data_IF_195469308279
#
_entry.id   IF_195469308279
#
_cell.length_a   1.000
_cell.length_b   1.000
_cell.length_c   1.000
_cell.angle_alpha   90.00
_cell.angle_beta   90.00
_cell.angle_gamma   90.00
#
_symmetry.space_group_name_H-M   'P 1'
#
loop_
_entity.id
_entity.type
_entity.pdbx_description
1 polymer ?
#
# COMPACT_ATOMS: atom_id res chain seq x y z
N UNK A 1 -9.77 3.44 -5.73
CA UNK A 1 -9.54 3.82 -4.45
C UNK A 1 -9.38 5.51 -3.82
N UNK A 2 -10.35 5.68 -3.02
CA UNK A 2 -10.78 7.08 -2.15
C UNK A 2 -9.56 7.64 -2.01
N UNK A 3 -10.27 9.28 -2.68
CA UNK A 3 -9.05 10.04 -2.21
C UNK A 3 -9.50 11.19 -1.92
N UNK A 4 -8.78 12.05 -1.08
CA UNK A 4 -9.19 13.20 -0.77
C UNK A 4 -9.68 14.08 -1.69
N UNK A 5 -9.68 14.88 -2.68
CA UNK A 5 -9.82 15.15 -4.22
C UNK A 5 -11.54 14.55 -4.39
N UNK A 6 -11.49 13.51 -4.44
CA UNK A 6 -12.71 12.40 -4.73
C UNK A 6 -13.94 12.85 -3.56
N UNK A 7 -13.55 13.18 -2.41
CA UNK A 7 -14.06 13.25 -1.50
C UNK A 7 -14.57 14.99 -0.66
N UNK A 8 -13.43 15.48 -1.61
CA UNK A 8 -13.91 16.92 -1.25
C UNK A 8 -14.01 17.62 -2.76
N UNK A 9 -14.73 17.96 -2.66
CA UNK A 9 -15.32 18.76 -4.52
C UNK A 9 -13.66 19.28 -4.73
N UNK A 10 -13.08 18.59 -5.89
CA UNK A 10 -11.26 18.87 -6.11
C UNK A 10 -11.17 20.26 -6.64
N UNK A 11 -12.39 21.23 -6.91
CA UNK A 11 -11.96 22.47 -7.83
C UNK A 11 -11.93 23.61 -6.45
N UNK A 12 -13.25 23.09 -5.46
CA UNK A 12 -13.49 24.02 -4.73
C UNK A 12 -12.35 23.82 -3.12
N UNK A 13 -11.48 22.79 -3.00
CA UNK A 13 -10.81 22.19 -2.20
C UNK A 13 -9.52 23.40 -2.98
N UNK A 14 -8.84 23.10 -4.18
CA UNK A 14 -7.77 23.80 -4.74
C UNK A 14 -8.09 25.16 -4.73
N UNK A 15 -9.02 25.61 -4.68
CA UNK A 15 -9.47 26.83 -4.35
C UNK A 15 -9.35 27.51 -3.27
N UNK A 16 -9.71 26.84 -2.22
CA UNK A 16 -9.33 27.19 -1.04
C UNK A 16 -7.95 26.80 -0.47
N UNK A 17 -7.07 26.36 -0.70
CA UNK A 17 -5.82 25.94 -0.59
C UNK A 17 -4.60 26.58 -1.32
N UNK A 18 -5.54 27.13 -2.48
CA UNK A 18 -4.38 28.71 -3.08
C UNK A 18 -4.60 29.74 -2.38
N UNK A 19 -5.79 30.11 -1.52
CA UNK A 19 -6.17 31.15 -0.92
C UNK A 19 -5.17 30.79 0.70
N UNK A 20 -5.21 30.07 0.68
CA UNK A 20 -4.58 29.94 2.40
C UNK A 20 -3.01 29.72 2.33
N UNK A 21 -2.53 29.33 0.72
CA UNK A 21 -0.90 29.35 0.59
C UNK A 21 -0.55 30.63 0.55
N UNK A 22 -1.25 31.52 -0.28
CA UNK A 22 -0.97 32.92 -0.58
C UNK A 22 -1.13 33.57 0.88
N UNK A 23 -2.26 33.40 1.98
CA UNK A 23 -2.27 33.96 3.32
C UNK A 23 -1.04 33.52 4.05
N UNK A 24 -0.49 32.57 4.07
CA UNK A 24 0.88 31.91 4.69
C UNK A 24 1.83 32.55 4.07
N UNK A 25 2.28 32.43 2.85
CA UNK A 25 3.35 33.02 1.95
C UNK A 25 3.62 34.51 2.82
N UNK A 26 1.98 35.21 2.25
CA UNK A 26 2.36 36.79 2.98
C UNK A 26 2.75 36.53 4.50
N UNK A 27 2.12 36.53 5.32
CA UNK A 27 2.77 36.33 6.24
C UNK A 27 3.82 35.95 7.07
N UNK A 28 4.80 35.43 6.33
CA UNK A 28 6.37 35.27 6.46
C UNK A 28 7.00 35.61 5.13
N UNK A 29 6.41 37.03 4.59
CA UNK A 29 7.43 37.45 3.46
C UNK A 29 8.75 38.17 3.82
N UNK A 30 8.59 38.46 5.21
CA UNK A 30 9.38 39.24 5.84
C UNK A 30 10.54 38.18 6.38
N UNK A 31 10.35 37.48 6.62
CA UNK A 31 11.04 36.02 7.33
C UNK A 31 11.80 35.59 6.20
N UNK A 32 11.15 35.08 5.07
CA UNK A 32 11.34 34.44 3.84
C UNK A 32 13.05 34.98 3.75
N UNK A 33 12.83 36.86 3.63
CA UNK A 33 13.93 37.43 3.31
C UNK A 33 14.34 37.29 1.72
N UNK A 34 15.46 36.93 1.56
CA UNK A 34 16.14 37.03 -0.06
C UNK A 34 17.09 35.28 0.20
N UNK A 35 16.38 34.36 0.71
CA UNK A 35 16.68 32.89 0.94
C UNK A 35 15.61 32.87 -0.69
N UNK A 36 16.65 31.54 -1.14
CA UNK A 36 15.62 30.87 -1.85
C UNK A 36 14.77 30.07 -1.41
N UNK A 37 13.98 29.96 -2.45
CA UNK A 37 12.57 28.82 -1.91
C UNK A 37 12.63 27.35 -2.54
N UNK A 38 12.31 26.36 -1.63
CA UNK A 38 12.16 25.09 -1.82
C UNK A 38 10.95 24.71 -1.74
N UNK A 39 9.95 24.23 -2.25
CA UNK A 39 8.71 23.40 -2.10
C UNK A 39 9.06 22.00 -1.66
N UNK A 40 8.63 21.97 -0.43
CA UNK A 40 8.78 20.40 0.28
C UNK A 40 7.37 19.76 0.44
N UNK A 41 6.83 18.18 -0.65
CA UNK A 41 5.88 17.27 -0.50
C UNK A 41 5.63 16.47 -0.81
N UNK A 42 4.89 16.14 -1.54
CA UNK A 42 4.90 14.53 -1.74
C UNK A 42 5.50 14.43 -3.40
N UNK A 43 6.58 15.14 -3.72
CA UNK A 43 6.84 15.16 -5.18
C UNK A 43 5.76 15.39 -6.36
N UNK A 44 6.08 14.89 -6.93
CA UNK A 44 4.63 15.44 -8.34
C UNK A 44 3.80 15.42 -7.82
N UNK A 45 3.49 16.27 -7.09
CA UNK A 45 1.85 16.11 -6.14
C UNK A 45 1.30 17.66 -6.31
N UNK A 46 -0.39 17.28 -6.42
CA UNK A 46 -1.15 18.50 -6.88
C UNK A 46 -0.61 19.30 -5.63
N UNK A 47 -0.48 19.28 -4.67
CA UNK A 47 -0.14 20.83 -3.58
C UNK A 47 1.55 21.99 -4.08
N UNK A 48 2.36 21.07 -4.43
CA UNK A 48 3.24 21.57 -5.36
C UNK A 48 3.00 22.35 -6.38
N UNK A 49 2.61 21.90 -7.38
CA UNK A 49 1.37 22.53 -8.45
C UNK A 49 0.77 23.65 -8.38
N UNK A 50 -0.50 23.72 -7.06
CA UNK A 50 -1.14 24.37 -6.22
C UNK A 50 0.17 25.75 -5.99
N UNK A 51 1.10 25.43 -5.32
CA UNK A 51 1.67 26.46 -4.45
C UNK A 51 3.17 27.33 -6.02
N UNK A 52 3.26 26.56 -6.75
CA UNK A 52 4.01 27.09 -8.17
C UNK A 52 2.97 27.89 -8.78
N UNK A 53 1.85 28.00 -8.84
CA UNK A 53 0.91 28.81 -9.08
C UNK A 53 0.43 30.24 -8.31
N UNK A 54 0.45 29.74 -7.17
CA UNK A 54 0.69 30.74 -5.84
C UNK A 54 1.42 31.69 -6.05
N UNK A 55 2.90 31.19 -6.08
CA UNK A 55 3.92 31.57 -6.49
C UNK A 55 4.18 32.52 -7.49
N UNK A 56 3.82 32.42 -8.47
CA UNK A 56 3.67 32.96 -9.77
C UNK A 56 2.33 34.64 -9.77
N UNK A 57 1.62 34.18 -9.16
CA UNK A 57 0.25 34.80 -8.71
C UNK A 57 0.64 36.30 -7.84
N UNK A 58 1.61 35.54 -7.28
CA UNK A 58 1.83 36.67 -6.26
C UNK A 58 2.76 37.76 -6.75
N UNK A 59 4.13 36.94 -7.51
CA UNK A 59 5.31 38.00 -8.32
C UNK A 59 4.41 38.93 -8.88
N UNK A 60 3.19 37.95 -9.90
CA UNK A 60 2.55 39.10 -11.14
C UNK A 60 1.68 40.08 -9.96
N UNK A 61 1.31 40.50 -8.87
CA UNK A 61 0.93 41.22 -7.83
C UNK A 61 1.74 41.89 -7.52
N UNK A 62 3.32 41.81 -7.91
CA UNK A 62 4.47 43.22 -7.17
C UNK A 62 4.69 42.51 -5.84
N UNK A 63 4.78 41.33 -5.44
CA UNK A 63 5.25 40.89 -3.98
C UNK A 63 6.22 40.61 -4.32
N UNK A 64 7.27 40.85 -3.71
CA UNK A 64 8.90 39.96 -3.81
C UNK A 64 8.58 38.54 -3.09
N UNK A 65 8.53 37.84 -4.05
CA UNK A 65 9.18 36.51 -3.40
C UNK A 65 9.82 35.80 -4.48
N UNK A 66 11.08 35.86 -3.28
CA UNK A 66 12.12 34.67 -4.00
C UNK A 66 12.29 33.41 -5.17
N UNK A 67 13.01 33.41 -5.52
CA UNK A 67 12.95 32.67 -6.71
C UNK A 67 12.81 31.19 -5.88
N UNK A 68 12.56 30.01 -6.69
CA UNK A 68 12.31 28.89 -6.77
C UNK A 68 12.71 28.39 -7.09
N UNK A 69 14.19 27.56 -6.11
CA UNK A 69 15.49 27.00 -6.58
C UNK A 69 15.11 25.40 -6.87
N UNK A 70 14.30 24.51 -6.17
CA UNK A 70 13.63 22.86 -6.51
C UNK A 70 12.66 22.73 -5.84
N UNK A 71 12.33 21.56 -5.97
CA UNK A 71 11.36 20.51 -4.74
C UNK A 71 12.07 19.43 -4.51
N UNK A 72 11.42 19.23 -3.48
CA UNK A 72 11.96 18.48 -2.39
C UNK A 72 11.04 17.43 -2.12
N UNK A 73 11.46 16.00 -1.83
CA UNK A 73 10.25 14.91 -1.58
C UNK A 73 10.97 14.39 0.02
N UNK A 74 10.59 13.76 0.86
CA UNK A 74 10.31 12.30 1.57
C UNK A 74 10.07 11.39 1.13
N UNK A 75 9.44 11.50 -0.17
CA UNK A 75 9.10 9.71 -0.63
C UNK A 75 9.80 9.59 -2.09
N UNK A 76 11.43 8.91 -1.95
CA UNK A 76 12.03 8.51 -2.77
C UNK A 76 11.67 7.92 -3.80
N UNK A 77 10.14 7.02 -3.92
CA UNK A 77 9.94 6.21 -4.86
C UNK A 77 9.15 7.19 -6.08
N UNK A 78 9.39 8.53 -5.96
CA UNK A 78 8.62 9.60 -6.44
C UNK A 78 9.65 10.55 -7.35
N UNK A 79 10.75 10.16 -6.97
CA UNK A 79 11.97 10.44 -7.52
C UNK A 79 12.35 9.87 -8.99
N UNK A 80 12.82 10.19 -10.00
CA UNK A 80 12.91 9.91 -11.51
C UNK A 80 14.45 9.84 -11.55
N UNK A 81 14.66 9.02 -11.94
CA UNK A 81 16.31 8.49 -12.25
C UNK A 81 16.99 9.91 -13.24
N UNK A 82 17.92 10.38 -12.97
CA UNK A 82 18.13 11.78 -14.16
C UNK A 82 17.76 13.22 -14.14
N UNK A 83 16.37 12.72 -13.32
CA UNK A 83 15.70 14.08 -13.57
C UNK A 83 15.78 15.06 -11.78
N UNK A 84 16.86 16.43 -11.91
CA UNK A 84 17.14 17.03 -10.63
C UNK A 84 16.36 17.94 -10.48
N UNK A 85 15.02 18.21 -10.75
CA UNK A 85 14.04 19.38 -10.62
C UNK A 85 13.19 19.00 -9.09
N UNK A 86 13.17 17.32 -8.79
CA UNK A 86 12.71 16.93 -7.50
C UNK A 86 13.60 16.41 -6.63
N UNK A 87 14.30 16.58 -5.39
CA UNK A 87 14.98 16.09 -4.32
C UNK A 87 14.67 15.53 -3.83
N UNK A 88 15.49 14.56 -2.50
CA UNK A 88 15.37 14.16 -1.38
C UNK A 88 15.30 14.92 -0.75
N UNK A 89 14.47 15.18 0.49
CA UNK A 89 14.61 15.70 1.78
C UNK A 89 15.71 15.67 2.53
N UNK A 90 16.65 14.68 2.26
CA UNK A 90 18.08 14.55 2.61
C UNK A 90 19.28 15.64 1.87
N UNK A 91 18.59 15.92 0.99
CA UNK A 91 19.83 17.06 0.13
C UNK A 91 19.58 18.54 0.90
N UNK A 92 18.61 18.46 2.35
CA UNK A 92 18.54 19.96 2.87
C UNK A 92 19.37 20.04 3.54
N UNK A 93 19.88 18.91 4.61
CA UNK A 93 20.55 18.94 5.89
C UNK A 93 21.68 20.39 5.79
N UNK A 94 21.41 21.28 6.56
CA UNK A 94 22.59 22.62 7.05
C UNK A 94 22.12 23.40 5.89
N UNK A 95 20.94 23.24 5.08
CA UNK A 95 20.81 24.55 4.28
C UNK A 95 20.05 25.48 4.71
N UNK A 96 19.72 25.75 6.05
CA UNK A 96 18.57 26.66 6.57
C UNK A 96 18.85 28.14 5.72
N UNK A 97 20.22 28.50 6.31
CA UNK A 97 20.60 29.60 5.54
C UNK A 97 20.37 30.32 4.10
N UNK A 98 20.38 29.59 3.64
CA UNK A 98 20.54 29.61 2.16
C UNK A 98 18.85 29.16 1.31
N UNK A 99 18.23 28.53 1.96
CA UNK A 99 16.52 28.03 1.78
C UNK A 99 15.39 28.22 2.75
N UNK A 100 15.00 28.74 2.50
CA UNK A 100 13.16 28.71 3.00
C UNK A 100 12.11 27.69 2.03
N UNK A 101 11.84 26.86 2.95
CA UNK A 101 11.09 25.95 2.54
C UNK A 101 9.95 26.08 2.93
N UNK A 102 9.06 25.59 1.91
CA UNK A 102 7.11 25.85 1.49
C UNK A 102 6.94 24.17 1.97
N UNK A 103 6.62 24.05 3.01
CA UNK A 103 6.33 22.22 3.08
C UNK A 103 4.34 22.39 3.34
N UNK A 104 4.08 21.31 1.89
CA UNK A 104 3.26 21.38 1.05
C UNK A 104 2.15 20.02 1.14
N UNK A 105 3.02 19.28 2.39
CA UNK A 105 2.38 17.61 2.78
C UNK A 105 1.16 17.84 3.56
N UNK A 106 0.35 16.54 3.83
CA UNK A 106 -0.68 16.81 4.68
C UNK A 106 -0.70 17.03 6.35
N UNK A 107 -1.97 17.91 6.31
CA UNK A 107 -1.80 18.70 7.70
C UNK A 107 -2.87 18.27 8.48
N UNK A 108 -4.08 17.77 8.01
CA UNK A 108 -5.23 17.25 8.47
C UNK A 108 -5.39 15.60 8.61
N UNK A 109 -5.72 15.16 9.59
CA UNK A 109 -5.93 13.82 10.05
C UNK A 109 -6.36 13.33 8.94
N UNK A 110 -7.36 13.68 8.32
CA UNK A 110 -8.23 12.35 7.20
C UNK A 110 -7.01 12.41 5.75
N UNK A 111 -6.72 13.73 5.30
CA UNK A 111 -5.38 13.79 4.43
C UNK A 111 -4.49 12.91 4.45
N UNK A 112 -3.98 12.85 5.87
CA UNK A 112 -2.55 12.13 6.26
C UNK A 112 -3.25 10.52 6.02
N UNK A 113 -4.38 10.43 6.83
CA UNK A 113 -5.13 8.81 6.61
C UNK A 113 -4.80 8.29 5.07
N UNK A 114 -5.45 9.03 4.49
CA UNK A 114 -5.91 8.82 3.14
C UNK A 114 -4.92 8.82 2.28
N UNK A 115 -3.49 9.50 2.58
CA UNK A 115 -2.21 9.56 2.07
C UNK A 115 -1.73 7.96 2.06
N UNK A 116 -1.72 7.71 3.73
CA UNK A 116 -0.69 6.94 4.28
C UNK A 116 -1.31 5.16 3.68
N UNK A 117 -2.82 5.88 3.16
CA UNK A 117 -3.65 4.40 2.30
C UNK A 117 -2.61 4.13 1.16
N UNK A 118 -2.35 4.94 0.30
CA UNK A 118 -1.87 4.98 -1.10
C UNK A 118 -0.91 5.24 -0.92
N UNK A 119 0.26 4.69 0.52
CA UNK A 119 1.52 4.72 0.41
C UNK A 119 2.21 5.84 0.00
N UNK A 120 1.56 6.87 -0.06
CA UNK A 120 2.33 8.17 0.11
C UNK A 120 2.50 8.64 1.63
N UNK A 121 3.40 9.10 1.79
CA UNK A 121 4.13 8.73 3.27
C UNK A 121 4.46 10.34 3.83
N UNK A 122 4.66 10.70 4.70
CA UNK A 122 5.10 11.89 5.23
C UNK A 122 3.46 13.37 5.58
N UNK A 123 3.35 13.20 7.28
CA UNK A 123 2.86 14.57 7.64
C UNK A 123 3.77 16.06 7.45
N UNK A 124 2.87 16.89 7.50
CA UNK A 124 3.85 18.41 7.70
C UNK A 124 4.38 18.34 9.10
N UNK A 125 3.78 17.79 10.38
CA UNK A 125 4.15 16.97 11.83
C UNK A 125 5.53 16.68 11.37
N UNK A 126 5.47 15.13 10.82
CA UNK A 126 6.75 14.38 10.21
C UNK A 126 7.90 14.97 9.67
N UNK A 127 7.45 15.79 8.34
CA UNK A 127 8.62 16.54 8.02
C UNK A 127 8.96 18.18 8.67
N UNK A 128 8.31 18.42 9.83
CA UNK A 128 8.69 19.07 10.50
C UNK A 128 10.02 19.08 11.56
N UNK A 129 9.59 18.02 11.85
CA UNK A 129 10.51 16.94 13.03
C UNK A 129 11.84 16.64 11.90
N UNK A 130 11.87 16.35 10.91
CA UNK A 130 12.77 15.95 10.75
C UNK A 130 13.73 17.71 9.75
N UNK A 131 12.86 18.66 9.59
CA UNK A 131 13.37 19.71 9.08
C UNK A 131 14.69 20.10 10.10
N UNK A 132 13.71 20.15 11.58
CA UNK A 132 14.54 20.60 13.06
C UNK A 132 15.58 19.52 12.91
N UNK A 133 16.31 18.12 12.84
CA UNK A 133 16.78 17.46 12.81
C UNK A 133 17.86 17.50 11.90
N UNK A 134 17.77 18.73 10.60
CA UNK A 134 18.64 19.33 9.61
C UNK A 134 19.27 20.48 10.12
N UNK A 135 18.66 21.31 11.38
CA UNK A 135 19.08 22.72 11.51
C UNK A 135 18.31 23.89 10.90
N UNK A 136 17.06 23.50 10.49
CA UNK A 136 15.99 24.38 10.22
C UNK A 136 15.39 24.65 12.01
N UNK A 137 14.69 25.97 11.82
CA UNK A 137 13.72 26.62 12.98
C UNK A 137 12.24 26.71 12.71
N UNK A 138 11.67 27.15 13.01
CA UNK A 138 10.58 27.70 12.86
C UNK A 138 10.68 28.95 11.88
N UNK A 139 11.49 29.31 12.06
CA UNK A 139 11.93 30.48 11.28
C UNK A 139 12.05 30.31 9.94
N UNK A 140 12.49 28.91 9.65
CA UNK A 140 12.85 28.93 8.14
C UNK A 140 12.02 27.93 7.49
N UNK A 141 10.99 27.05 7.93
CA UNK A 141 10.01 26.83 7.20
C UNK A 141 8.70 27.21 7.26
N UNK A 142 7.65 26.97 6.22
CA UNK A 142 5.93 27.41 6.42
C UNK A 142 5.46 26.21 6.36
N UNK A 143 4.38 25.56 7.23
CA UNK A 143 3.54 24.63 6.82
C UNK A 143 2.21 25.41 6.10
N UNK A 144 2.56 25.56 5.00
CA UNK A 144 1.40 26.16 3.67
C UNK A 144 0.11 25.86 4.13
N UNK A 145 -0.34 23.74 4.46
CA UNK A 145 -1.35 23.18 4.89
C UNK A 145 -2.25 23.59 5.54
N UNK A 146 -1.54 24.33 6.85
CA UNK A 146 -1.99 24.57 8.42
C UNK A 146 -3.09 25.95 7.94
N UNK A 147 -4.17 24.58 8.61
CA UNK A 147 -5.50 25.67 8.19
C UNK A 147 -5.98 26.52 8.62
N UNK A 148 -5.84 27.92 7.79
CA UNK A 148 -6.26 29.55 8.65
C UNK A 148 -7.75 29.75 8.58
N UNK A 149 -8.40 30.16 9.64
CA UNK A 149 -9.65 30.68 9.73
C UNK A 149 -10.88 29.43 8.64
N UNK A 150 -11.42 30.09 8.08
CA UNK A 150 -12.62 29.50 7.10
C UNK A 150 -12.51 28.29 6.31
N UNK A 151 -10.82 27.90 6.15
CA UNK A 151 -10.45 26.54 5.90
C UNK A 151 -10.83 25.38 6.59
N UNK A 152 -10.14 25.80 7.84
CA UNK A 152 -10.43 24.96 8.71
C UNK A 152 -11.70 24.23 9.36
N UNK A 153 -12.68 25.24 9.42
CA UNK A 153 -13.84 24.86 9.68
C UNK A 153 -14.60 24.21 8.56
N UNK A 154 -14.21 24.22 7.29
CA UNK A 154 -14.58 23.57 6.01
C UNK A 154 -13.90 22.13 6.03
N UNK A 155 -13.19 22.32 6.34
CA UNK A 155 -11.94 20.70 6.55
C UNK A 155 -13.20 19.88 7.99
N UNK A 156 -13.24 20.71 8.72
CA UNK A 156 -13.97 20.20 9.91
C UNK A 156 -15.64 19.35 9.54
N UNK A 157 -15.98 20.32 8.67
CA UNK A 157 -17.52 19.78 8.25
C UNK A 157 -17.47 18.63 7.62
N UNK A 158 -16.30 18.41 6.51
CA UNK A 158 -16.13 17.62 5.71
C UNK A 158 -15.81 15.98 6.38
N UNK A 159 -14.87 16.08 7.31
CA UNK A 159 -14.39 15.31 8.40
C UNK A 159 -15.73 14.76 9.61
N UNK A 160 -16.51 15.61 9.81
CA UNK A 160 -17.93 15.37 10.59
C UNK A 160 -18.40 14.45 9.62
N UNK A 161 -18.77 14.70 7.92
CA UNK A 161 -19.64 13.63 7.22
C UNK A 161 -18.61 12.74 7.03
N UNK A 162 -17.55 12.61 7.03
CA UNK A 162 -16.81 11.07 6.66
C UNK A 162 -16.73 10.13 8.16
N UNK A 163 -16.53 11.05 9.80
CA UNK A 163 -16.56 10.13 10.64
C UNK A 163 -17.86 9.45 10.80
N UNK A 164 -19.20 9.86 10.19
CA UNK A 164 -20.46 8.83 10.21
C UNK A 164 -20.20 7.42 9.48
N UNK A 165 -20.29 6.52 10.35
CA UNK A 165 -20.54 5.59 9.74
C UNK A 165 -21.38 5.40 8.75
N UNK A 166 -20.32 5.39 7.47
CA UNK A 166 -21.76 5.34 6.08
C UNK A 166 -22.40 4.28 6.14
N UNK A 167 -23.77 4.50 5.80
CA UNK A 167 -24.85 3.83 6.14
C UNK A 167 -24.66 2.70 4.77
N UNK A 168 -24.68 3.83 3.96
CA UNK A 168 -24.49 3.02 2.26
C UNK A 168 -22.76 2.58 2.55
N UNK A 169 -22.17 2.84 2.70
CA UNK A 169 -20.91 1.17 3.21
C UNK A 169 -21.08 -0.10 4.00
N UNK A 170 -22.01 0.44 4.99
CA UNK A 170 -22.02 -0.98 6.10
C UNK A 170 -23.21 -1.51 5.12
N UNK A 171 -24.18 -0.80 4.33
CA UNK A 171 -25.06 -1.64 3.65
C UNK A 171 -24.70 -2.42 2.83
N UNK A 172 -24.05 -1.94 1.55
CA UNK A 172 -22.81 -2.56 0.65
C UNK A 172 -22.45 -3.78 1.61
N UNK A 173 -21.40 -3.71 2.62
CA UNK A 173 -20.60 -4.64 3.51
C UNK A 173 -21.60 -6.10 3.59
N UNK A 174 -22.88 -5.71 4.67
CA UNK A 174 -24.08 -6.59 4.53
C UNK A 174 -24.26 -7.31 3.33
N UNK A 175 -23.95 -6.73 2.53
CA UNK A 175 -25.22 -7.29 0.93
C UNK A 175 -24.05 -8.10 0.36
N UNK A 176 -22.32 -7.68 0.70
CA UNK A 176 -21.41 -8.09 0.06
C UNK A 176 -21.29 -9.78 0.69
N UNK A 177 -21.73 -9.46 2.12
CA UNK A 177 -21.29 -10.51 3.43
C UNK A 177 -22.33 -11.95 2.74
N UNK A 178 -23.51 -11.60 2.28
CA UNK A 178 -24.86 -12.51 2.52
C UNK A 178 -24.36 -13.09 1.14
N UNK A 179 -23.67 -12.32 0.17
CA UNK A 179 -23.70 -13.16 -1.13
C UNK A 179 -22.32 -14.01 -0.71
N UNK A 180 -21.73 -13.56 -0.32
CA UNK A 180 -20.09 -14.51 0.36
C UNK A 180 -20.57 -15.73 0.85
N UNK A 181 -20.92 -15.71 1.98
CA UNK A 181 -21.28 -16.35 3.12
C UNK A 181 -21.67 -17.78 2.78
N UNK A 182 -22.59 -18.78 1.99
CA UNK A 182 -23.07 -19.75 1.05
C UNK A 182 -21.79 -20.34 0.32
N UNK A 183 -20.70 -19.34 -0.36
CA UNK A 183 -19.85 -19.68 -1.35
C UNK A 183 -18.22 -20.01 -0.45
N UNK A 184 -18.39 -19.53 0.64
CA UNK A 184 -17.14 -19.74 1.60
C UNK A 184 -17.29 -21.01 2.84
N UNK A 185 -18.82 -21.05 2.70
CA UNK A 185 -19.38 -22.48 3.66
C UNK A 185 -18.64 -23.45 3.31
N UNK A 186 -18.60 -23.86 1.87
CA UNK A 186 -18.70 -24.92 0.60
C UNK A 186 -16.51 -25.20 0.67
N UNK A 187 -15.73 -24.16 0.93
CA UNK A 187 -14.81 -24.20 1.27
C UNK A 187 -14.27 -24.79 2.84
N UNK A 188 -14.93 -24.18 3.73
CA UNK A 188 -14.58 -24.62 5.18
C UNK A 188 -13.74 -26.73 5.33
N UNK A 189 -12.59 -26.63 5.70
CA UNK A 189 -11.79 -27.70 5.77
C UNK A 189 -11.86 -28.90 5.09
N UNK A 190 -12.25 -27.77 3.86
CA UNK A 190 -12.17 -29.18 2.71
C UNK A 190 -10.27 -29.59 2.06
N UNK A 191 -9.69 -29.10 2.51
CA UNK A 191 -8.37 -29.56 2.63
C UNK A 191 -7.61 -30.17 3.62
N UNK A 192 -8.26 -30.51 4.95
CA UNK A 192 -7.79 -30.97 6.62
C UNK A 192 -6.94 -31.88 6.13
N UNK A 193 -5.95 -31.72 6.75
CA UNK A 193 -4.38 -32.68 6.43
C UNK A 193 -3.36 -32.08 5.81
N UNK A 194 -3.91 -31.94 4.80
CA UNK A 194 -2.63 -31.31 3.63
C UNK A 194 -2.05 -30.56 3.94
N UNK A 195 -1.08 -30.10 2.37
CA UNK A 195 -0.26 -29.02 2.81
C UNK A 195 -0.59 -28.10 1.78
N UNK A 196 -0.41 -26.89 1.52
CA UNK A 196 -0.10 -25.88 0.71
C UNK A 196 0.50 -24.90 0.81
N UNK A 197 1.02 -24.59 -1.03
CA UNK A 197 2.00 -23.25 -0.77
C UNK A 197 1.39 -22.43 -1.54
N UNK A 198 1.55 -21.07 -0.69
CA UNK A 198 1.23 -19.68 -0.68
C UNK A 198 2.13 -19.27 -1.49
N UNK A 199 2.30 -19.11 -2.92
CA UNK A 199 3.27 -18.10 -4.15
C UNK A 199 2.40 -17.09 -4.23
N UNK A 200 3.48 -16.22 -4.01
CA UNK A 200 3.70 -14.94 -4.28
C UNK A 200 4.55 -14.61 -5.86
N UNK A 201 4.06 -12.91 -6.19
CA UNK A 201 4.42 -12.31 -7.27
C UNK A 201 5.69 -11.85 -6.91
N UNK A 202 6.90 -12.14 -7.52
CA UNK A 202 8.33 -11.16 -7.46
C UNK A 202 9.04 -11.49 -8.79
N UNK A 203 9.49 -10.08 -9.03
CA UNK A 203 10.29 -9.87 -10.35
C UNK A 203 11.65 -10.36 -9.66
N UNK A 204 12.00 -11.42 -10.84
CA UNK A 204 13.30 -12.79 -10.93
C UNK A 204 13.42 -13.90 -10.02
N UNK A 205 12.22 -14.12 -9.41
CA UNK A 205 11.43 -15.17 -9.51
C UNK A 205 11.97 -16.17 -9.73
N UNK A 206 12.57 -17.63 -9.91
CA UNK A 206 13.43 -18.93 -10.58
C UNK A 206 11.98 -19.33 -11.18
N UNK A 207 12.32 -19.55 -12.52
CA UNK A 207 11.20 -20.32 -13.22
C UNK A 207 10.81 -21.49 -12.57
N UNK A 208 12.35 -22.31 -12.39
CA UNK A 208 12.47 -23.81 -12.16
C UNK A 208 12.26 -24.43 -10.99
N UNK A 209 12.10 -23.15 -9.95
CA UNK A 209 11.41 -23.61 -8.22
C UNK A 209 10.42 -23.16 -8.51
N UNK A 210 9.60 -22.85 -9.48
CA UNK A 210 8.13 -22.40 -9.81
C UNK A 210 7.55 -23.92 -10.53
N UNK A 211 8.34 -24.02 -10.84
CA UNK A 211 8.17 -25.62 -11.72
C UNK A 211 7.88 -26.72 -11.34
N UNK A 212 8.72 -26.71 -9.43
CA UNK A 212 8.57 -28.10 -8.83
C UNK A 212 7.06 -28.15 -7.98
N UNK A 213 6.26 -26.61 -8.18
CA UNK A 213 4.94 -26.57 -7.57
C UNK A 213 3.81 -27.16 -8.64
N UNK A 214 4.22 -27.29 -9.73
CA UNK A 214 3.47 -27.42 -10.82
C UNK A 214 1.85 -28.81 -10.10
N UNK A 215 2.38 -29.69 -9.40
CA UNK A 215 1.60 -30.19 -8.81
C UNK A 215 1.11 -30.37 -7.51
N UNK A 216 1.36 -29.22 -6.59
CA UNK A 216 0.89 -29.12 -5.60
C UNK A 216 -0.09 -28.08 -4.78
N UNK A 217 -0.58 -28.22 -4.34
CA UNK A 217 -2.23 -27.57 -3.68
C UNK A 217 -1.41 -25.62 -3.33
N UNK A 218 -1.53 -25.13 -4.89
CA UNK A 218 -1.02 -24.33 -4.30
C UNK A 218 -1.91 -22.53 -4.35
N UNK A 219 -1.84 -21.94 -4.06
CA UNK A 219 -2.96 -20.89 -4.19
C UNK A 219 -2.21 -19.44 -4.27
N UNK A 220 -2.76 -18.53 -5.15
CA UNK A 220 -1.61 -17.24 -5.21
C UNK A 220 -2.74 -16.12 -6.05
N UNK A 221 -1.98 -15.07 -6.09
CA UNK A 221 -2.93 -13.95 -6.15
C UNK A 221 -2.19 -13.07 -7.47
N UNK A 222 -3.39 -12.40 -7.93
CA UNK A 222 -2.99 -11.07 -8.92
C UNK A 222 -1.71 -11.01 -9.62
N UNK A 223 -0.17 -10.34 -9.00
CA UNK A 223 0.63 -10.65 -10.01
C UNK A 223 1.17 -12.25 -10.40
N UNK A 224 1.00 -12.98 -9.95
CA UNK A 224 1.68 -14.49 -10.47
C UNK A 224 1.34 -14.65 -12.01
N UNK A 225 -0.14 -13.90 -12.37
CA UNK A 225 -0.32 -14.93 -13.93
C UNK A 225 0.61 -14.04 -14.66
N UNK A 226 0.95 -12.76 -14.69
CA UNK A 226 2.18 -12.42 -15.25
C UNK A 226 3.33 -13.77 -15.97
N UNK A 227 3.95 -14.88 -15.14
CA UNK A 227 4.15 -15.81 -15.01
C UNK A 227 3.33 -17.25 -15.98
N UNK A 228 2.36 -17.01 -15.71
CA UNK A 228 1.48 -18.04 -16.69
C UNK A 228 2.21 -18.49 -17.94
N UNK A 229 2.28 -17.61 -18.63
CA UNK A 229 3.33 -17.73 -20.22
C UNK A 229 4.95 -18.19 -20.12
N UNK A 230 5.03 -18.37 -19.12
CA UNK A 230 6.64 -19.00 -18.75
C UNK A 230 6.67 -20.12 -17.54
N UNK A 231 5.90 -20.11 -17.06
CA UNK A 231 6.13 -21.82 -16.26
C UNK A 231 4.54 -22.54 -16.71
N UNK A 232 4.62 -24.09 -16.32
CA UNK A 232 3.52 -25.09 -16.21
C UNK A 232 2.84 -25.00 -14.74
N UNK A 233 3.18 -23.74 -13.54
CA UNK A 233 2.60 -23.56 -12.36
C UNK A 233 1.23 -22.74 -12.68
N UNK A 234 0.34 -23.61 -12.06
CA UNK A 234 -1.74 -23.03 -12.10
C UNK A 234 -1.88 -23.26 -10.86
N UNK A 235 -1.94 -22.24 -9.78
CA UNK A 235 -2.68 -22.29 -8.59
C UNK A 235 -3.66 -23.20 -8.35
N UNK A 236 -3.87 -23.85 -7.58
CA UNK A 236 -5.34 -24.48 -7.40
C UNK A 236 -6.43 -23.70 -7.49
N UNK A 237 -5.94 -22.56 -6.31
CA UNK A 237 -6.70 -21.13 -5.95
C UNK A 237 -6.23 -19.74 -6.39
N UNK A 238 -6.99 -19.08 -6.93
CA UNK A 238 -6.19 -17.99 -7.64
C UNK A 238 -7.43 -16.32 -6.89
N UNK A 239 -6.67 -15.43 -6.09
CA UNK A 239 -7.30 -14.43 -5.18
C UNK A 239 -6.92 -13.21 -6.63
N UNK A 240 -7.78 -13.08 -7.02
CA UNK A 240 -8.02 -11.51 -7.57
C UNK A 240 -8.55 -10.42 -6.80
N UNK A 241 -7.96 -9.82 -6.18
CA UNK A 241 -7.85 -7.86 -5.63
C UNK A 241 -7.93 -6.80 -6.58
N UNK A 242 -7.19 -7.03 -7.56
CA UNK A 242 -6.79 -5.86 -8.45
C UNK A 242 -7.54 -6.04 -10.07
N UNK A 243 -8.58 -5.36 -10.60
CA UNK A 243 -9.18 -5.77 -12.23
C UNK A 243 -7.25 -5.68 -13.61
N UNK A 244 -6.74 -4.88 -12.83
CA UNK A 244 -5.51 -4.66 -14.23
C UNK A 244 -4.77 -5.92 -14.10
N UNK A 245 -4.93 -6.89 -13.37
CA UNK A 245 -4.04 -8.13 -13.48
C UNK A 245 -4.90 -9.10 -14.47
N UNK A 246 -6.66 -9.01 -14.14
CA UNK A 246 -7.61 -10.14 -15.47
C UNK A 246 -7.16 -9.33 -16.96
N UNK A 247 -7.22 -8.20 -16.55
CA UNK A 247 -7.13 -7.65 -18.11
C UNK A 247 -5.81 -8.16 -18.83
N UNK A 248 -5.99 -8.80 -19.66
CA UNK A 248 -5.20 -9.69 -20.75
C UNK A 248 -4.63 -10.79 -20.31
N UNK A 249 -5.26 -11.53 -19.32
CA UNK A 249 -5.04 -12.72 -18.63
C UNK A 249 -6.00 -13.65 -17.95
N UNK A 250 -6.97 -13.47 -18.36
CA UNK A 250 -8.03 -14.27 -17.70
C UNK A 250 -7.83 -15.46 -18.14
N UNK A 251 -7.83 -15.96 -19.63
CA UNK A 251 -7.82 -16.86 -20.16
C UNK A 251 -6.97 -17.99 -19.63
N UNK A 252 -6.14 -17.65 -18.44
CA UNK A 252 -5.28 -18.53 -17.54
C UNK A 252 -5.97 -18.34 -16.82
N UNK A 253 -6.55 -17.29 -15.81
CA UNK A 253 -7.43 -17.73 -14.81
C UNK A 253 -9.23 -17.90 -14.42
N UNK A 254 -9.80 -18.07 -15.67
CA UNK A 254 -10.84 -18.30 -15.75
C UNK A 254 -11.25 -19.84 -15.55
N UNK A 255 -10.22 -20.54 -15.88
CA UNK A 255 -9.96 -22.22 -15.33
C UNK A 255 -9.62 -22.15 -14.17
N UNK A 256 -9.09 -21.60 -13.09
CA UNK A 256 -8.97 -21.82 -11.55
C UNK A 256 -9.94 -21.64 -10.27
N UNK A 257 -10.20 -22.57 -9.54
CA UNK A 257 -10.67 -21.89 -8.42
C UNK A 257 -10.50 -20.91 -8.04
N UNK A 258 -11.30 -19.33 -8.25
CA UNK A 258 -10.83 -17.80 -8.35
C UNK A 258 -11.88 -16.97 -7.21
N UNK A 259 -10.85 -16.71 -6.34
CA UNK A 259 -11.29 -15.76 -5.10
C UNK A 259 -11.82 -14.36 -5.88
N UNK A 260 -12.46 -13.24 -6.09
CA UNK A 260 -12.54 -12.70 -6.32
C UNK A 260 -13.81 -11.40 -5.95
N UNK A 261 -12.55 -10.40 -5.38
CA UNK A 261 -12.83 -9.02 -4.43
C UNK A 261 -14.13 -8.14 -5.06
N UNK A 262 -15.04 -8.00 -4.05
CA UNK A 262 -16.39 -7.80 -4.77
C UNK A 262 -16.39 -6.39 -5.31
N UNK A 263 -14.94 -5.25 -5.28
CA UNK A 263 -15.02 -4.08 -6.43
C UNK A 263 -14.42 -4.52 -7.80
N UNK A 264 -13.74 -5.88 -7.85
CA UNK A 264 -13.71 -6.61 -9.52
C UNK A 264 -14.59 -6.94 -9.97
N UNK A 265 -13.84 -6.19 -11.47
CA UNK A 265 -15.10 -6.78 -12.58
C UNK A 265 -14.65 -7.62 -12.96
N UNK A 266 -15.40 -8.91 -13.88
CA UNK A 266 -15.37 -9.84 -14.34
C UNK A 266 -16.69 -10.34 -15.16
N UNK A 267 -15.77 -11.20 -16.41
CA UNK A 267 -16.72 -12.06 -17.46
C UNK A 267 -16.74 -13.23 -16.39
N UNK A 268 -17.83 -13.24 -15.60
CA UNK A 268 -18.84 -14.53 -14.86
C UNK A 268 -18.66 -15.71 -15.71
N UNK A 269 -19.57 -15.48 -17.00
CA UNK A 269 -20.01 -16.10 -18.02
C UNK A 269 -18.58 -17.05 -18.53
N UNK A 270 -17.54 -16.81 -18.44
CA UNK A 270 -16.03 -17.33 -19.20
C UNK A 270 -15.27 -18.18 -18.08
N UNK A 271 -15.91 -18.01 -16.59
CA UNK A 271 -14.97 -19.08 -15.79
C UNK A 271 -15.79 -20.35 -15.55
N UNK A 272 -15.00 -21.64 -15.60
CA UNK A 272 -15.32 -22.98 -15.68
C UNK A 272 -15.90 -23.49 -14.16
N UNK A 273 -15.50 -22.60 -13.47
CA UNK A 273 -16.18 -22.69 -11.97
C UNK A 273 -16.39 -21.40 -11.81
N UNK A 274 -17.98 -21.39 -11.00
CA UNK A 274 -18.24 -19.69 -10.44
C UNK A 274 -17.56 -19.21 -9.40
N UNK A 275 -17.13 -17.84 -9.65
CA UNK A 275 -16.10 -17.25 -8.99
C UNK A 275 -16.56 -17.18 -7.36
N UNK A 276 -16.13 -17.68 -6.50
CA UNK A 276 -16.20 -16.80 -4.86
C UNK A 276 -16.07 -16.16 -4.76
N UNK A 277 -16.99 -14.55 -4.38
CA UNK A 277 -16.50 -13.04 -4.53
C UNK A 277 -16.72 -13.15 -3.06
N UNK A 278 -15.25 -12.18 -2.71
CA UNK A 278 -15.30 -11.65 -0.74
C UNK A 278 -14.87 -10.73 -1.03
N UNK A 279 -15.18 -10.08 0.37
CA UNK A 279 -15.44 -8.33 0.62
C UNK A 279 -13.77 -8.06 0.92
N UNK A 280 -13.32 -6.86 0.51
CA UNK A 280 -11.83 -6.76 0.49
C UNK A 280 -12.79 -5.13 1.38
N UNK A 281 -13.67 -4.58 0.83
CA UNK A 281 -14.37 -2.80 1.51
C UNK A 281 -14.22 -2.80 2.77
N UNK A 282 -14.21 -3.56 3.70
CA UNK A 282 -13.72 -3.81 4.93
C UNK A 282 -12.67 -4.29 5.69
N UNK A 283 -11.94 -3.36 6.76
CA UNK A 283 -11.15 -4.28 7.27
C UNK A 283 -9.79 -5.01 7.27
N UNK A 284 -9.39 -5.32 5.73
CA UNK A 284 -9.03 -6.41 4.96
C UNK A 284 -9.32 -8.02 5.38
N UNK A 285 -10.49 -7.44 5.77
CA UNK A 285 -11.09 -9.21 6.51
C UNK A 285 -12.30 -9.60 5.91
N UNK A 286 -12.33 -11.27 5.49
CA UNK A 286 -13.52 -11.67 5.18
C UNK A 286 -14.45 -11.93 6.76
N UNK A 287 -15.41 -11.65 6.95
CA UNK A 287 -15.75 -11.71 8.04
C UNK A 287 -16.24 -13.13 8.47
N UNK A 288 -15.97 -14.18 7.76
CA UNK A 288 -16.33 -15.99 7.67
C UNK A 288 -14.89 -16.24 8.48
N UNK A 289 -13.83 -15.35 7.81
CA UNK A 289 -12.84 -16.21 8.01
C UNK A 289 -11.35 -16.07 8.86
N UNK A 290 -10.80 -17.05 9.72
CA UNK A 290 -10.18 -16.01 10.92
C UNK A 290 -9.46 -15.04 10.74
N UNK A 291 -9.56 -14.04 11.71
CA UNK A 291 -9.67 -12.61 11.84
C UNK A 291 -7.80 -12.70 12.98
N UNK A 292 -7.11 -11.59 12.20
CA UNK A 292 -5.92 -11.39 13.32
C UNK A 292 -5.66 -10.24 13.35
N UNK A 293 -6.38 -8.97 12.97
CA UNK A 293 -5.87 -7.77 12.86
C UNK A 293 -6.77 -7.01 11.84
N UNK A 294 -6.83 -5.87 11.03
CA UNK A 294 -7.14 -5.23 10.31
C UNK A 294 -6.20 -4.60 9.00
N UNK A 295 -5.85 -4.61 7.92
CA UNK A 295 -4.90 -3.97 7.02
C UNK A 295 -5.09 -2.84 6.45
N UNK A 296 -6.50 -2.30 6.63
CA UNK A 296 -7.10 -1.02 5.88
C UNK A 296 -6.18 -0.27 6.90
N UNK A 297 -5.68 0.11 7.91
CA UNK A 297 -5.03 1.25 8.33
C UNK A 297 -3.73 2.16 8.06
N UNK A 298 -2.86 1.31 7.37
CA UNK A 298 -1.38 1.75 6.74
C UNK A 298 -1.75 1.10 5.69
N UNK A 299 -0.25 1.79 4.29
CA UNK A 299 0.06 1.28 3.18
C UNK A 299 0.81 0.03 3.58
N UNK A 300 1.45 0.15 4.93
CA UNK A 300 1.97 -1.06 5.17
C UNK A 300 1.55 -2.40 5.11
N UNK A 301 0.40 -1.99 6.16
CA UNK A 301 -0.22 -3.53 6.59
C UNK A 301 -1.38 -3.65 4.64
N UNK A 302 -1.45 -2.53 4.11
CA UNK A 302 -2.32 -2.84 2.64
C UNK A 302 -0.97 -3.94 1.68
N UNK A 303 0.10 -3.59 1.91
CA UNK A 303 1.04 -4.40 1.25
C UNK A 303 1.19 -5.98 1.35
N UNK A 304 0.92 -6.14 2.46
CA UNK A 304 0.69 -7.76 2.78
C UNK A 304 -0.71 -8.26 2.76
N UNK A 305 -1.83 -7.66 2.36
CA UNK A 305 -3.27 -7.59 2.54
C UNK A 305 -3.09 -9.40 1.49
N UNK A 306 -2.15 -9.29 0.13
CA UNK A 306 -3.10 -10.75 -0.35
C UNK A 306 -2.13 -11.97 0.10
N UNK A 307 -1.27 -11.89 0.96
CA UNK A 307 -0.96 -12.83 1.73
C UNK A 307 -1.63 -13.18 3.18
N UNK A 308 -1.83 -12.00 3.31
CA UNK A 308 -2.96 -11.95 4.51
C UNK A 308 -4.34 -12.78 4.54
N UNK A 309 -5.07 -12.46 3.22
CA UNK A 309 -6.31 -13.00 3.06
C UNK A 309 -6.03 -14.64 2.28
N UNK A 310 -4.40 -14.65 1.54
CA UNK A 310 -4.40 -16.09 1.13
C UNK A 310 -4.12 -17.23 2.74
N UNK A 311 -3.90 -16.26 3.64
CA UNK A 311 -3.36 -17.35 4.96
C UNK A 311 -4.22 -17.42 5.24
N UNK A 312 -5.24 -16.41 5.38
CA UNK A 312 -7.01 -16.76 6.49
C UNK A 312 -7.60 -17.80 5.55
N UNK A 313 -7.70 -17.84 3.97
CA UNK A 313 -8.56 -19.10 3.68
C UNK A 313 -7.46 -20.13 3.11
N UNK A 314 -6.45 -20.31 3.48
CA UNK A 314 -5.84 -21.58 3.64
C UNK A 314 -5.44 -22.47 4.99
N UNK A 315 -5.94 -21.50 5.87
CA UNK A 315 -6.36 -22.17 7.77
C UNK A 315 -7.52 -22.20 8.05
N UNK A 316 -8.70 -21.86 6.95
CA UNK A 316 -10.08 -22.15 7.04
C UNK A 316 -10.60 -23.03 6.20
N UNK A 317 -9.71 -23.03 5.06
CA UNK A 317 -9.77 -24.49 4.37
C UNK A 317 -9.19 -25.70 5.24
N UNK A 318 -8.81 -25.57 5.89
CA UNK A 318 -7.67 -26.76 7.00
C UNK A 318 -6.72 -27.68 6.56
N UNK A 319 -5.83 -26.55 5.73
CA UNK A 319 -4.72 -26.95 5.38
C UNK A 319 -3.63 -26.99 6.82
N UNK A 320 -2.77 -28.31 6.82
CA UNK A 320 -2.07 -28.43 8.00
C UNK A 320 -0.75 -28.26 7.85
N UNK A 321 -0.19 -27.98 6.80
CA UNK A 321 1.63 -27.27 6.60
C UNK A 321 0.67 -26.44 5.29
N UNK A 322 1.95 -25.26 5.41
CA UNK A 322 1.51 -23.81 4.67
C UNK A 322 2.88 -23.26 4.69
N UNK A 323 3.67 -23.26 3.30
CA UNK A 323 4.46 -22.80 3.15
C UNK A 323 4.36 -21.43 1.92
N UNK A 324 5.08 -20.25 2.72
CA UNK A 324 5.14 -18.85 1.52
C UNK A 324 6.18 -18.90 0.96
N UNK A 325 6.62 -18.41 -0.35
CA UNK A 325 7.06 -18.43 -1.12
C UNK A 325 6.87 -17.09 -1.96
N UNK A 326 8.14 -16.32 -2.06
CA UNK A 326 7.48 -15.27 -3.45
C UNK A 326 7.48 -14.09 -2.65
N UNK A 327 7.28 -14.00 -1.26
CA UNK A 327 6.66 -12.41 -0.58
C UNK A 327 8.22 -11.69 -0.21
N UNK A 328 9.43 -11.65 -0.52
CA UNK A 328 10.51 -11.13 -0.10
C UNK A 328 10.64 -9.98 -1.01
N UNK A 329 9.59 -9.28 -1.81
CA UNK A 329 9.96 -8.03 -2.50
C UNK A 329 8.56 -7.35 -2.50
N UNK A 330 7.35 -7.52 -1.48
CA UNK A 330 6.47 -6.99 -1.57
C UNK A 330 6.83 -4.99 -1.06
N UNK A 331 7.76 -5.11 -0.06
CA UNK A 331 8.08 -3.60 0.08
C UNK A 331 9.46 -2.83 -0.74
N UNK A 332 9.00 -1.83 -0.79
CA UNK A 332 10.19 -1.09 -2.34
C UNK A 332 11.08 -0.18 -1.77
N UNK A 333 10.57 0.53 -0.51
CA UNK A 333 11.07 1.49 0.39
C UNK A 333 10.84 1.25 1.65
N UNK A 334 12.22 1.38 2.57
CA UNK A 334 12.22 1.30 4.08
C UNK A 334 11.58 2.88 4.09
N UNK A 335 10.64 2.95 5.40
CA UNK A 335 9.87 3.67 5.84
C UNK A 335 10.60 3.87 6.97
N UNK A 336 11.08 5.12 7.24
CA UNK A 336 11.73 5.92 8.49
C UNK A 336 10.56 6.34 9.80
N UNK A 337 10.94 6.09 10.80
CA UNK A 337 10.16 7.42 12.03
C UNK A 337 9.42 8.65 11.90
N UNK A 338 10.10 9.31 10.51
CA UNK A 338 9.75 10.67 10.03
C UNK A 338 9.02 10.29 9.25
N UNK A 339 8.22 9.16 8.62
CA UNK A 339 6.87 9.04 7.53
C UNK A 339 8.26 8.67 6.28
N UNK A 340 9.50 8.57 6.31
CA UNK A 340 9.97 9.11 4.86
C UNK A 340 10.24 7.72 3.92
N UNK A 341 10.13 7.40 2.97
CA UNK A 341 10.31 6.65 1.56
C UNK A 341 11.62 6.62 1.17
N UNK A 342 12.46 5.34 1.95
CA UNK A 342 14.13 5.56 1.69
C UNK A 342 14.08 4.55 0.26
N UNK A 343 14.70 4.82 -0.68
CA UNK A 343 14.43 3.83 -1.38
C UNK A 343 16.34 3.78 -2.10
N UNK A 344 16.98 2.09 -2.34
CA UNK A 344 18.14 1.65 -2.30
C UNK A 344 17.87 0.83 -3.20
N UNK A 345 18.47 1.37 -4.74
CA UNK A 345 18.90 0.26 -6.10
C UNK A 345 19.42 -1.20 -5.32
N UNK A 346 20.58 -0.85 -4.07
CA UNK A 346 20.55 -3.03 -3.78
C UNK A 346 19.87 -3.79 -2.87
N UNK A 347 18.68 -2.98 -2.17
CA UNK A 347 18.43 -3.56 -0.72
C UNK A 347 16.83 -4.13 -1.39
N UNK A 348 16.86 -5.77 -0.71
CA UNK A 348 15.43 -5.67 -0.72
C UNK A 348 14.83 -5.05 1.09
N UNK A 349 13.82 -5.03 1.27
CA UNK A 349 12.97 -4.55 2.28
C UNK A 349 12.76 -5.06 3.05
N UNK A 350 12.94 -5.45 4.53
CA UNK A 350 11.86 -5.85 5.67
C UNK A 350 10.30 -5.25 5.48
N UNK A 351 9.57 -6.33 6.37
CA UNK A 351 8.56 -6.03 6.24
C UNK A 351 8.42 -5.06 7.83
N UNK A 352 7.72 -3.93 7.52
CA UNK A 352 7.32 -2.95 8.59
C UNK A 352 7.10 -3.54 10.07
N UNK A 353 7.33 -3.39 10.79
CA UNK A 353 6.82 -3.38 12.49
C UNK A 353 5.47 -3.81 12.35
N UNK A 354 4.52 -2.90 12.02
CA UNK A 354 3.26 -3.13 12.18
C UNK A 354 2.56 -4.84 11.02
N UNK A 355 2.92 -4.56 9.90
CA UNK A 355 2.83 -6.12 9.48
C UNK A 355 3.60 -7.21 9.60
N UNK A 356 4.94 -7.15 10.18
CA UNK A 356 5.31 -8.31 11.30
C UNK A 356 4.80 -8.79 12.54
N UNK A 357 4.03 -7.54 13.53
CA UNK A 357 2.85 -7.69 14.13
C UNK A 357 1.69 -8.68 13.84
N UNK A 358 1.07 -8.14 12.75
CA UNK A 358 -0.15 -8.96 11.80
C UNK A 358 0.50 -10.25 12.00
N UNK A 359 1.22 -10.51 11.13
CA UNK A 359 2.03 -12.33 10.63
C UNK A 359 2.28 -12.63 12.09
N UNK A 360 3.05 -12.18 13.07
CA UNK A 360 2.75 -13.10 14.43
C UNK A 360 1.36 -13.38 14.90
N UNK A 361 0.66 -12.67 15.29
CA UNK A 361 -0.72 -12.80 15.35
C UNK A 361 -1.41 -14.26 14.73
N UNK A 362 -1.30 -13.94 12.87
CA UNK A 362 -1.28 -15.15 12.22
C UNK A 362 -0.61 -16.70 12.96
N UNK A 363 1.02 -16.55 13.07
CA UNK A 363 1.41 -17.51 13.71
C UNK A 363 0.82 -18.44 15.20
N UNK A 364 0.07 -17.34 16.25
CA UNK A 364 0.00 -17.26 16.89
C UNK A 364 -1.37 -18.08 17.08
N UNK A 365 -2.47 -18.25 15.97
CA UNK A 365 -3.82 -18.54 15.85
C UNK A 365 -3.48 -19.67 15.16
N UNK A 366 -2.46 -19.83 13.91
CA UNK A 366 -2.09 -20.94 13.42
C UNK A 366 -1.45 -22.51 14.58
N UNK A 367 -0.42 -21.63 15.19
CA UNK A 367 0.35 -22.73 16.12
C UNK A 367 -0.98 -23.07 17.50
N UNK A 368 -2.09 -22.41 17.88
CA UNK A 368 -3.31 -22.85 18.42
C UNK A 368 -4.05 -23.51 17.71
N UNK A 369 -4.34 -23.65 16.30
CA UNK A 369 -4.95 -24.76 15.41
C UNK A 369 -4.37 -26.09 15.30
N UNK A 370 -3.21 -25.99 15.42
CA UNK A 370 -1.87 -27.32 15.18
C UNK A 370 -1.56 -26.65 13.70
N UNK A 371 -1.76 -26.05 13.44
CA UNK A 371 -0.81 -25.62 11.82
C UNK A 371 0.51 -25.13 11.94
N UNK A 372 1.15 -25.75 10.97
CA UNK A 372 2.71 -25.16 11.19
C UNK A 372 2.54 -24.11 9.28
N UNK A 373 3.27 -23.32 9.92
CA UNK A 373 3.40 -22.33 9.05
C UNK A 373 4.96 -21.85 8.83
N UNK A 374 5.49 -22.26 7.54
CA UNK A 374 7.03 -21.76 7.10
C UNK A 374 7.24 -20.97 6.06
N UNK A 375 8.03 -20.43 6.19
CA UNK A 375 9.05 -19.92 5.13
C UNK A 375 9.78 -19.76 4.67
N UNK A 376 9.23 -19.85 3.18
CA UNK A 376 10.81 -20.35 1.98
C UNK A 376 10.66 -18.81 0.89
N UNK A 377 10.30 -17.86 1.51
CA UNK A 377 10.69 -16.04 0.93
C UNK A 377 12.25 -16.23 1.10
N UNK A 378 13.03 -16.67 2.55
CA UNK A 378 14.09 -16.16 2.45
C UNK A 378 14.34 -15.14 3.11
N UNK A 379 13.86 -14.48 3.71
CA UNK A 379 13.44 -12.87 3.82
C UNK A 379 13.46 -13.22 5.58
N UNK A 380 14.24 -12.41 6.56
CA UNK A 380 14.46 -12.23 7.59
C UNK A 380 12.99 -11.71 8.38
N UNK A 381 12.19 -10.82 7.87
CA UNK A 381 11.19 -10.08 8.30
C UNK A 381 10.03 -11.18 8.17
N UNK A 382 10.18 -12.64 7.88
CA UNK A 382 9.04 -13.44 7.89
C UNK A 382 9.88 -14.73 9.04
N UNK A 383 10.30 -14.52 9.32
CA UNK A 383 11.35 -15.62 10.32
C UNK A 383 10.65 -15.60 11.29
N UNK A 384 9.45 -15.11 11.81
CA UNK A 384 8.48 -15.64 13.22
C UNK A 384 8.19 -17.25 12.22
N UNK A 385 7.97 -17.48 11.33
CA UNK A 385 7.57 -18.49 10.99
C UNK A 385 9.10 -19.48 10.47
N UNK A 386 9.22 -20.64 10.55
CA UNK A 386 10.24 -21.69 10.50
C UNK A 386 10.54 -21.42 8.69
N UNK A 387 11.57 -21.22 9.22
CA UNK A 387 12.35 -21.17 7.70
C UNK A 387 12.62 -22.48 7.05
N UNK A 388 12.39 -23.01 5.67
CA UNK A 388 12.46 -24.43 5.01
C UNK A 388 13.22 -23.81 3.59
N UNK A 389 14.04 -24.52 2.68
CA UNK A 389 14.21 -24.14 1.94
C UNK A 389 13.87 -25.31 0.57
N UNK A 390 13.58 -24.76 -0.66
CA UNK A 390 12.84 -25.69 -1.57
C UNK A 390 13.40 -27.30 -1.32
N UNK A 391 15.44 -27.36 -1.05
CA UNK A 391 15.88 -28.62 -1.29
C UNK A 391 15.39 -29.34 -0.31
N UNK A 392 15.02 -28.89 1.13
CA UNK A 392 14.08 -29.13 2.43
C UNK A 392 12.81 -29.96 1.73
N UNK A 393 11.90 -29.72 0.56
CA UNK A 393 10.95 -30.07 0.68
C UNK A 393 10.69 -31.40 -0.19
N UNK A 394 9.95 -32.20 0.32
CA UNK A 394 10.06 -33.49 -0.18
C UNK A 394 8.79 -33.36 -1.49
N UNK A 395 9.31 -33.37 -2.68
CA UNK A 395 8.24 -33.43 -3.96
C UNK A 395 7.95 -34.90 -4.31
N UNK A 396 8.06 -35.84 -3.91
CA UNK A 396 8.15 -37.09 -4.37
C UNK A 396 6.65 -37.75 -4.36
N UNK A 397 5.79 -37.25 -3.12
CA UNK A 397 4.40 -37.71 -2.50
C UNK A 397 3.72 -37.12 -3.54
N UNK A 398 3.94 -36.26 -4.74
CA UNK A 398 3.20 -35.23 -5.60
C UNK A 398 3.40 -35.39 -7.04
N UNK A 399 4.61 -36.39 -7.15
CA UNK A 399 5.17 -36.26 -8.41
C UNK A 399 4.27 -37.63 -8.73
N UNK A 400 3.14 -37.50 -10.14
CA UNK A 400 2.85 -38.48 -10.87
C UNK A 400 3.48 -39.06 -12.32
N UNK A 401 4.84 -38.90 -12.00
CA UNK A 401 6.10 -39.51 -12.98
C UNK A 401 6.58 -40.55 -12.44
N UNK A 402 5.54 -41.54 -11.96
CA UNK A 402 5.90 -43.28 -11.65
C UNK A 402 5.32 -43.68 -13.25
N UNK A 403 6.09 -44.15 -13.92
CA UNK A 403 5.92 -44.71 -15.11
C UNK A 403 5.74 -44.31 -16.34
N UNK A 404 6.47 -43.28 -16.99
CA UNK A 404 6.56 -43.96 -18.84
C UNK A 404 7.75 -44.96 -18.42
#
# INVERSE_FOLDING_TARGET
>A
MMTYDSLTNAKLTKFFKAGNYKKQIIKNIEIIGQRKLVILGDGRGVNGEILKKVLGQLRKKGVRVPELAFEATNDERTLVKGDNSIRSITELKGMSKAYYVLVSSSYDELEVYLKGMTGRVGSAQSIEKRLQQYGFTERDYCLVNQPVSFLGTYMKMKRSQFNISDKSTQNKLEKDVRRTEPQLAECKEKFHGQRCFIIGYKEGVKLDELNLLFNEKCISYNGICKFFSKTPLRPTQYILSNAEHYLGNGKYIEAMDCFVASNVTVFEDKFEKKPTYFNIMGNGFIPQLPSFGSTQHSEALRRVDDLYIALQLALYEGFSEIYIYGFDGIYNAQITSYDEALVNDEKKYDYPEEAQTLLKNVKTYASSAGVSIYNMSGIDSLNMFESRTIDQIDFSTTKLLSKI
#
